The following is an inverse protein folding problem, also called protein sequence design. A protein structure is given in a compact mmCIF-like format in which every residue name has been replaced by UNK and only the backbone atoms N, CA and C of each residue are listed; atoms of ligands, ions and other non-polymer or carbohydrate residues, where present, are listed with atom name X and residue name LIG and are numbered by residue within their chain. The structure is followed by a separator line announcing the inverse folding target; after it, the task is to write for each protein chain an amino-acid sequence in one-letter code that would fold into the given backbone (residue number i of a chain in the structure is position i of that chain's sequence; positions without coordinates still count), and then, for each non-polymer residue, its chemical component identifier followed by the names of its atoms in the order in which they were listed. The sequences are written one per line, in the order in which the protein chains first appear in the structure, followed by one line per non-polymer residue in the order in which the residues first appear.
data_IF_598517977881
#
_entry.id   IF_598517977881
#
_cell.length_a   1.000
_cell.length_b   1.000
_cell.length_c   1.000
_cell.angle_alpha   90.00
_cell.angle_beta   90.00
_cell.angle_gamma   90.00
#
_symmetry.space_group_name_H-M   'P 1'
#
loop_
_entity.id
_entity.type
_entity.pdbx_description
1 polymer ?
#
# COMPACT_ATOMS: atom_id res chain seq x y z
N UNK A 1 -11.12 27.22 -36.51
CA UNK A 1 -9.89 27.37 -35.45
C UNK A 1 -10.29 27.57 -34.47
N UNK A 2 -11.52 27.81 -33.31
CA UNK A 2 -11.99 27.53 -32.11
C UNK A 2 -12.36 26.53 -31.49
N UNK A 3 -12.62 25.26 -32.34
CA UNK A 3 -12.35 23.77 -31.92
C UNK A 3 -11.17 23.71 -31.84
N UNK A 4 -10.08 23.80 -32.13
CA UNK A 4 -8.42 23.21 -32.15
C UNK A 4 -8.14 23.67 -30.73
N UNK A 5 -8.39 24.72 -30.61
CA UNK A 5 -8.07 25.86 -29.06
C UNK A 5 -8.87 24.31 -27.78
N UNK A 6 -9.93 24.77 -27.90
CA UNK A 6 -10.57 23.80 -26.96
C UNK A 6 -10.00 22.33 -26.90
N UNK A 7 -9.91 21.59 -28.11
CA UNK A 7 -9.53 20.03 -28.28
C UNK A 7 -8.02 20.32 -27.70
N UNK A 8 -6.99 20.85 -28.23
CA UNK A 8 -5.76 20.89 -27.60
C UNK A 8 -5.47 20.97 -26.02
N UNK A 9 -6.55 21.87 -25.18
CA UNK A 9 -6.36 21.98 -24.05
C UNK A 9 -7.04 21.03 -23.53
N UNK A 10 -7.76 19.81 -24.09
CA UNK A 10 -8.39 18.68 -23.71
C UNK A 10 -7.86 17.21 -23.37
N UNK A 11 -6.91 17.58 -24.21
CA UNK A 11 -5.80 16.47 -24.95
C UNK A 11 -4.83 16.34 -23.97
N UNK A 12 -4.33 17.56 -23.63
CA UNK A 12 -3.18 17.87 -22.54
C UNK A 12 -3.60 17.58 -21.28
N UNK A 13 -5.12 17.61 -20.46
CA UNK A 13 -5.18 17.69 -19.23
C UNK A 13 -5.61 15.54 -19.45
N UNK A 14 -6.02 15.37 -20.55
CA UNK A 14 -6.19 13.57 -20.23
C UNK A 14 -4.65 13.20 -20.48
N UNK A 15 -3.23 13.62 -21.37
CA UNK A 15 -2.36 13.21 -20.86
C UNK A 15 -2.36 12.78 -19.72
N UNK A 16 -2.16 14.34 -19.09
CA UNK A 16 -1.66 14.24 -17.59
C UNK A 16 -2.72 13.06 -16.30
N UNK A 17 -3.81 13.04 -16.47
CA UNK A 17 -4.54 12.30 -16.07
C UNK A 17 -3.94 10.76 -16.23
N UNK A 18 -3.40 10.22 -17.52
CA UNK A 18 -3.36 8.71 -18.29
C UNK A 18 -2.09 8.75 -17.07
N UNK A 19 -1.09 10.00 -16.71
CA UNK A 19 0.28 9.91 -16.73
C UNK A 19 0.08 9.35 -15.07
N UNK A 20 -1.17 10.55 -14.16
CA UNK A 20 -1.15 10.04 -12.76
C UNK A 20 -1.78 8.54 -12.62
N UNK A 21 -2.97 7.77 -13.81
CA UNK A 21 -3.11 7.04 -13.67
C UNK A 21 -2.02 5.76 -13.34
N UNK A 22 -1.19 5.82 -14.33
CA UNK A 22 -0.41 4.79 -14.57
C UNK A 22 0.70 4.47 -13.20
N UNK A 23 0.96 5.93 -12.88
CA UNK A 23 1.65 6.02 -11.69
C UNK A 23 0.69 5.25 -10.29
N UNK A 24 -0.22 5.86 -10.04
CA UNK A 24 -1.15 5.18 -8.99
C UNK A 24 -1.22 3.51 -8.88
N UNK A 25 -1.23 3.00 -10.40
CA UNK A 25 -1.74 1.46 -10.95
C UNK A 25 0.10 0.77 -10.47
N UNK A 26 1.11 1.64 -10.83
CA UNK A 26 2.42 1.47 -10.72
C UNK A 26 3.04 1.38 -8.97
N UNK A 27 2.31 2.50 -8.19
CA UNK A 27 2.26 2.19 -6.80
C UNK A 27 1.83 0.92 -5.86
N UNK A 28 0.76 0.65 -6.63
CA UNK A 28 0.01 -0.27 -6.06
C UNK A 28 0.27 -1.59 -6.37
N UNK A 29 1.37 -1.63 -7.43
CA UNK A 29 1.75 -3.17 -7.94
C UNK A 29 2.65 -4.10 -6.72
N UNK A 30 3.37 -2.84 -5.88
CA UNK A 30 3.77 -4.19 -4.88
C UNK A 30 3.06 -4.65 -3.75
N UNK A 31 1.65 -4.31 -3.62
CA UNK A 31 0.82 -4.26 -2.93
C UNK A 31 -0.04 -5.76 -3.64
N UNK A 32 -0.53 -5.68 -4.61
CA UNK A 32 -1.05 -7.01 -5.87
C UNK A 32 -0.27 -7.59 -5.93
N UNK A 33 0.82 -7.57 -6.00
CA UNK A 33 1.97 -9.13 -6.30
C UNK A 33 2.78 -9.56 -5.12
N UNK A 34 2.31 -9.00 -3.76
CA UNK A 34 3.87 -8.94 -2.93
C UNK A 34 3.19 -10.54 -2.39
N UNK A 35 2.41 -10.68 -2.69
CA UNK A 35 2.39 -12.35 -1.87
C UNK A 35 2.62 -13.51 -2.86
N UNK A 36 3.59 -13.15 -4.14
CA UNK A 36 3.38 -14.21 -5.41
C UNK A 36 5.37 -13.38 -5.33
N UNK A 37 5.67 -14.94 -5.27
CA UNK A 37 7.31 -15.25 -5.69
C UNK A 37 7.53 -14.15 -7.16
N UNK A 38 6.96 -13.58 -8.19
CA UNK A 38 7.09 -13.12 -8.78
C UNK A 38 7.38 -11.28 -8.70
N UNK A 39 7.33 -11.19 -7.14
CA UNK A 39 7.59 -9.60 -7.03
C UNK A 39 8.24 -9.56 -5.36
N UNK A 40 9.58 -10.44 -5.76
CA UNK A 40 10.43 -10.94 -4.49
C UNK A 40 10.88 -9.66 -3.79
N UNK A 41 11.21 -10.09 -2.16
CA UNK A 41 11.94 -8.50 -1.43
C UNK A 41 13.30 -9.00 -2.20
N UNK A 42 14.24 -7.88 -1.51
CA UNK A 42 15.77 -7.62 -1.16
C UNK A 42 15.97 -9.52 -1.11
N UNK A 43 15.80 -9.92 -0.01
CA UNK A 43 16.28 -11.38 0.90
C UNK A 43 16.02 -12.50 -0.43
N UNK A 44 15.23 -12.28 -1.39
CA UNK A 44 14.57 -13.58 -2.53
C UNK A 44 13.40 -14.16 -2.08
N UNK A 45 12.55 -13.81 -1.22
CA UNK A 45 11.79 -14.34 -0.80
C UNK A 45 10.67 -13.28 -1.46
N UNK A 46 8.82 -13.26 -1.18
CA UNK A 46 7.76 -12.79 -1.68
C UNK A 46 7.66 -11.64 -0.60
N UNK A 47 7.10 -10.76 -0.81
CA UNK A 47 7.11 -9.37 -0.13
C UNK A 47 5.90 -9.90 1.22
N UNK A 48 5.38 -9.97 0.89
CA UNK A 48 4.89 -10.68 2.19
C UNK A 48 4.84 -12.57 2.38
N UNK A 49 5.90 -12.69 3.07
CA UNK A 49 6.39 -14.02 3.43
C UNK A 49 5.89 -14.90 5.10
N UNK A 50 6.00 -15.44 4.92
CA UNK A 50 6.04 -16.15 6.24
C UNK A 50 7.82 -16.39 7.19
N UNK A 51 8.64 -16.49 6.37
CA UNK A 51 9.62 -17.05 6.39
C UNK A 51 10.66 -16.08 5.78
N UNK A 52 10.77 -14.52 6.24
CA UNK A 52 12.15 -13.91 5.79
C UNK A 52 13.07 -14.20 6.51
N UNK A 53 13.95 -14.77 5.82
CA UNK A 53 15.37 -15.12 6.60
C UNK A 53 16.16 -13.93 7.47
N UNK A 54 16.60 -14.82 8.45
CA UNK A 54 17.50 -13.57 9.17
C UNK A 54 19.05 -14.17 9.10
N UNK A 55 19.90 -13.28 9.20
CA UNK A 55 21.08 -13.51 9.89
C UNK A 55 21.96 -14.18 10.45
N UNK A 56 20.91 -14.34 11.70
CA UNK A 56 21.38 -15.20 12.89
C UNK A 56 20.93 -16.86 12.77
N UNK A 57 20.03 -17.17 11.43
CA UNK A 57 19.38 -18.10 10.94
C UNK A 57 17.99 -18.32 11.30
N UNK A 58 17.08 -17.34 11.80
CA UNK A 58 15.48 -17.44 12.38
C UNK A 58 15.30 -16.58 11.29
N UNK A 59 14.13 -16.54 11.37
CA UNK A 59 12.86 -16.15 10.01
C UNK A 59 11.93 -15.55 10.80
N UNK A 60 11.50 -14.10 10.05
CA UNK A 60 10.13 -13.08 10.58
C UNK A 60 9.19 -13.47 9.66
N UNK A 61 8.09 -13.12 9.83
CA UNK A 61 7.08 -13.06 8.97
C UNK A 61 6.43 -11.72 9.32
N UNK A 62 5.70 -11.64 8.11
CA UNK A 62 5.15 -10.27 7.91
C UNK A 62 3.53 -10.27 7.15
N UNK A 63 3.13 -11.54 7.27
CA UNK A 63 1.97 -12.16 7.12
C UNK A 63 1.58 -12.66 8.32
N UNK A 64 0.27 -13.12 8.12
CA UNK A 64 -0.45 -14.23 8.88
C UNK A 64 -0.05 -15.94 8.13
N UNK A 65 0.05 -16.43 9.28
CA UNK A 65 0.02 -17.95 8.79
C UNK A 65 -0.81 -18.39 8.04
N UNK A 66 -2.29 -17.99 7.85
CA UNK A 66 -3.34 -18.12 6.99
C UNK A 66 -3.86 -17.05 6.71
N UNK A 67 -4.50 -17.13 5.36
CA UNK A 67 -5.03 -15.46 5.12
C UNK A 67 -6.39 -15.57 5.82
N UNK A 68 -6.26 -14.44 6.12
CA UNK A 68 -7.67 -13.60 7.18
C UNK A 68 -8.52 -12.54 7.08
N UNK A 69 -9.93 -12.26 6.77
CA UNK A 69 -10.02 -11.49 6.30
C UNK A 69 -10.29 -10.35 7.25
N UNK A 70 -10.57 -8.71 6.70
CA UNK A 70 -10.17 -7.89 8.11
C UNK A 70 -11.32 -8.20 8.79
N UNK A 71 -11.41 -8.52 10.22
CA UNK A 71 -12.23 -8.11 11.13
C UNK A 71 -11.19 -7.72 12.33
N UNK A 72 -11.57 -7.50 13.81
CA UNK A 72 -10.80 -7.66 14.81
C UNK A 72 -10.10 -7.89 15.37
N UNK A 73 -10.06 -9.46 15.43
CA UNK A 73 -9.13 -10.34 15.95
C UNK A 73 -8.06 -10.58 14.77
N UNK A 74 -8.30 -10.20 13.31
CA UNK A 74 -7.18 -10.32 12.52
C UNK A 74 -6.82 -9.29 12.30
N UNK A 75 -7.01 -8.16 13.18
CA UNK A 75 -5.81 -6.99 13.42
C UNK A 75 -5.30 -7.11 14.53
N UNK A 76 -6.01 -7.48 16.18
CA UNK A 76 -5.19 -7.52 16.85
C UNK A 76 -4.18 -8.61 16.80
N UNK A 77 -4.48 -9.67 16.28
CA UNK A 77 -3.68 -10.74 16.05
C UNK A 77 -2.32 -10.28 14.93
N UNK A 78 -2.63 -9.17 14.30
CA UNK A 78 -1.38 -8.51 13.49
C UNK A 78 -0.44 -7.67 14.47
N UNK A 79 -1.29 -6.79 14.96
CA UNK A 79 -0.37 -5.63 15.94
C UNK A 79 0.33 -6.69 16.72
N UNK A 80 -0.11 -7.90 17.29
CA UNK A 80 0.76 -8.56 18.54
C UNK A 80 1.96 -9.07 17.74
N UNK A 81 1.58 -9.45 16.14
CA UNK A 81 2.57 -10.59 16.00
C UNK A 81 3.65 -8.99 15.32
N UNK A 82 2.97 -8.05 14.48
CA UNK A 82 4.02 -6.55 14.49
C UNK A 82 5.18 -6.25 15.77
N UNK A 83 4.25 -6.54 16.58
CA UNK A 83 5.17 -5.71 18.01
C UNK A 83 6.12 -7.25 18.55
N UNK A 84 6.23 -8.01 18.09
CA UNK A 84 7.01 -9.28 18.31
C UNK A 84 8.11 -9.46 17.29
N UNK A 85 8.22 -8.53 16.33
CA UNK A 85 9.50 -8.74 15.79
C UNK A 85 11.04 -8.57 15.99
N UNK A 86 11.98 -8.89 15.39
CA UNK A 86 13.17 -9.00 15.49
C UNK A 86 13.88 -8.27 14.65
N UNK A 87 15.40 -7.81 15.09
CA UNK A 87 16.17 -7.60 13.76
C UNK A 87 16.74 -8.37 13.71
N UNK A 88 17.73 -8.94 12.69
CA UNK A 88 18.76 -9.41 11.99
C UNK A 88 19.65 -10.41 13.14
N UNK A 89 19.98 -9.80 14.54
CA UNK A 89 20.07 -10.19 14.88
C UNK A 89 19.65 -11.19 16.43
N UNK A 90 17.57 -10.82 16.24
CA UNK A 90 17.12 -11.55 17.19
C UNK A 90 16.58 -10.88 18.24
N UNK A 91 17.01 -9.41 17.68
CA UNK A 91 16.79 -8.36 19.38
C UNK A 91 15.62 -7.71 18.81
N UNK A 92 14.45 -7.81 19.74
CA UNK A 92 12.91 -6.88 19.51
C UNK A 92 12.68 -5.88 19.76
N UNK A 93 12.82 -5.11 17.99
CA UNK A 93 12.59 -3.95 17.34
C UNK A 93 11.41 -2.99 18.31
N UNK A 94 10.36 -3.76 18.80
CA UNK A 94 9.29 -3.06 18.94
C UNK A 94 8.42 -2.41 18.32
N UNK A 95 8.52 -2.69 16.75
CA UNK A 95 8.22 -2.31 15.86
C UNK A 95 5.99 -2.06 16.32
N UNK A 96 5.47 -0.35 15.24
CA UNK A 96 3.97 -0.40 15.97
C UNK A 96 3.69 -0.17 14.46
N UNK A 97 2.41 -0.79 14.36
CA UNK A 97 1.75 0.32 13.35
C UNK A 97 1.33 1.27 13.15
N UNK A 98 1.12 2.07 11.89
CA UNK A 98 0.95 3.18 11.85
C UNK A 98 -0.67 3.27 11.02
N UNK A 99 -0.83 2.92 10.09
CA UNK A 99 -1.89 2.92 9.00
C UNK A 99 -1.98 2.02 8.11
N UNK A 100 -3.75 1.50 8.36
CA UNK A 100 -4.15 0.68 7.60
C UNK A 100 -4.55 0.97 6.24
N UNK A 101 -4.25 -0.19 4.94
CA UNK A 101 -4.22 0.53 3.65
C UNK A 101 -5.11 -0.90 3.14
N UNK A 102 -6.24 -0.14 2.21
CA UNK A 102 -7.79 -1.08 2.00
C UNK A 102 -8.30 -0.75 1.13
N UNK A 103 -8.43 -1.81 -0.02
CA UNK A 103 -9.12 -1.84 -1.30
C UNK A 103 -10.75 -1.08 -0.83
N UNK A 104 -11.38 -0.30 -2.14
CA UNK A 104 -12.61 -0.06 -1.81
C UNK A 104 -13.42 -1.00 -1.05
N UNK A 105 -13.67 -2.03 -1.42
CA UNK A 105 -14.91 -3.01 -0.93
C UNK A 105 -14.45 -3.35 0.95
N UNK A 106 -13.63 -3.08 1.52
CA UNK A 106 -13.23 -3.10 2.98
C UNK A 106 -13.30 -1.25 3.41
N UNK A 107 -13.61 -0.63 3.10
CA UNK A 107 -14.45 0.53 3.09
C UNK A 107 -14.40 0.99 4.69
N UNK A 108 -15.76 0.34 4.40
CA UNK A 108 -17.44 0.49 5.42
C UNK A 108 -16.77 -0.75 6.59
N UNK A 109 -15.87 -1.91 6.53
CA UNK A 109 -15.69 -2.80 7.65
C UNK A 109 -14.81 -1.66 8.37
N UNK A 110 -13.57 -1.19 7.75
CA UNK A 110 -12.69 -0.41 8.23
C UNK A 110 -13.38 1.01 9.18
N UNK A 111 -14.16 1.40 8.91
CA UNK A 111 -14.82 2.61 9.22
C UNK A 111 -15.65 2.11 11.03
N UNK A 112 -16.19 1.30 10.93
CA UNK A 112 -17.09 0.18 11.69
C UNK A 112 -15.75 -0.45 12.90
N UNK A 113 -14.63 -1.36 12.32
CA UNK A 113 -13.55 -1.06 13.35
C UNK A 113 -12.25 0.35 13.83
N UNK A 114 -12.06 1.07 13.47
CA UNK A 114 -11.60 2.08 13.52
C UNK A 114 -12.30 3.42 14.37
N UNK A 115 -13.99 3.44 13.97
CA UNK A 115 -14.42 4.52 14.79
C UNK A 115 -15.54 4.28 15.47
N UNK A 116 -15.60 2.98 15.37
CA UNK A 116 -16.95 2.42 16.41
C UNK A 116 -16.12 2.42 18.07
N UNK A 117 -16.69 3.22 18.60
CA UNK A 117 -16.22 3.05 20.28
C UNK A 117 -16.71 1.48 21.37
N UNK A 118 -17.26 1.33 20.19
CA UNK A 118 -18.16 -0.10 21.05
C UNK A 118 -17.98 -1.40 20.05
N UNK A 119 -17.71 -2.77 20.65
CA UNK A 119 -17.60 -3.47 20.01
C UNK A 119 -18.73 -4.09 18.70
N UNK A 120 -19.13 -3.65 17.35
CA UNK A 120 -19.45 -4.08 16.53
C UNK A 120 -20.17 -5.67 16.90
N UNK A 121 -21.24 -5.76 16.83
CA UNK A 121 -22.25 -7.31 16.48
C UNK A 121 -22.61 -8.12 17.77
N UNK A 122 -21.87 -7.59 19.00
CA UNK A 122 -21.87 -7.85 20.48
C UNK A 122 -23.30 -6.89 20.98
N UNK A 123 -24.57 -7.81 21.44
CA UNK A 123 -25.72 -7.60 22.12
C UNK A 123 -24.87 -7.00 23.78
N UNK A 124 -24.09 -6.60 24.08
CA UNK A 124 -23.25 -6.14 25.31
C UNK A 124 -22.49 -4.89 25.00
N UNK A 125 -22.17 -3.84 25.59
CA UNK A 125 -21.00 -2.91 25.67
C UNK A 125 -19.82 -2.99 25.56
N UNK A 126 -19.12 -3.86 25.08
CA UNK A 126 -17.59 -4.28 25.09
C UNK A 126 -17.30 -3.20 24.30
N UNK A 127 -15.71 -3.00 24.59
CA UNK A 127 -15.10 -1.83 24.60
C UNK A 127 -14.27 -2.40 23.27
N UNK A 128 -14.35 -1.30 22.35
CA UNK A 128 -13.52 -1.95 21.15
C UNK A 128 -12.09 -1.61 21.39
N UNK A 129 -11.50 -2.49 21.39
CA UNK A 129 -9.99 -2.13 22.11
C UNK A 129 -9.04 -1.92 20.95
N UNK A 130 -9.04 -2.17 20.02
CA UNK A 130 -8.34 -1.17 18.84
C UNK A 130 -8.79 0.11 18.74
N UNK A 131 -9.75 0.90 19.00
CA UNK A 131 -10.13 2.24 18.99
C UNK A 131 -9.12 2.54 20.22
N UNK A 132 -9.73 2.31 21.87
CA UNK A 132 -9.71 2.80 22.81
C UNK A 132 -7.72 2.61 23.15
N UNK A 133 -7.24 1.46 22.42
CA UNK A 133 -5.62 1.82 22.47
C UNK A 133 -5.06 2.81 21.40
N UNK A 134 -5.27 3.04 20.53
CA UNK A 134 -5.32 4.21 19.16
C UNK A 134 -3.75 3.15 18.62
N UNK A 135 -4.61 1.67 18.49
CA UNK A 135 -3.11 1.21 17.93
C UNK A 135 -2.95 1.14 16.60
N UNK A 136 -4.25 1.93 15.76
CA UNK A 136 -3.98 2.22 14.29
C UNK A 136 -3.70 3.85 14.76
N UNK A 137 -2.73 4.54 14.02
CA UNK A 137 -2.96 6.17 14.80
C UNK A 137 -2.97 7.15 13.89
N UNK A 138 -2.79 6.72 12.47
CA UNK A 138 -3.09 7.39 11.27
C UNK A 138 -4.45 7.28 10.49
N UNK A 139 -5.28 6.13 11.04
CA UNK A 139 -6.33 6.13 10.49
C UNK A 139 -5.99 4.87 9.29
N UNK A 140 -7.01 5.26 8.47
CA UNK A 140 -6.98 4.02 7.12
C UNK A 140 -7.00 4.64 5.98
N UNK A 141 -6.87 4.34 4.95
CA UNK A 141 -6.30 4.49 3.60
C UNK A 141 -6.97 3.80 2.49
N UNK A 142 -7.94 4.45 1.45
CA UNK A 142 -8.47 3.72 0.39
C UNK A 142 -7.45 3.35 -0.81
N UNK A 143 -7.15 2.24 -1.26
CA UNK A 143 -6.53 2.73 -2.20
C UNK A 143 -7.46 1.56 -3.55
N UNK A 144 -7.65 2.51 -4.46
CA UNK A 144 -8.80 2.61 -5.91
C UNK A 144 -8.07 1.53 -6.33
N UNK A 145 -6.61 1.53 -6.13
CA UNK A 145 -5.88 0.29 -7.50
C UNK A 145 -5.47 -0.89 -7.09
N UNK A 146 -6.08 -1.32 -5.74
CA UNK A 146 -5.94 -2.56 -5.73
C UNK A 146 -6.58 -3.58 -6.19
N UNK A 147 -5.67 -4.57 -6.59
CA UNK A 147 -7.02 -5.57 -7.13
C UNK A 147 -8.00 -6.59 -6.22
N UNK A 148 -7.19 -7.18 -5.31
CA UNK A 148 -7.88 -7.78 -4.33
C UNK A 148 -8.62 -7.25 -3.59
N UNK A 149 -9.96 -7.76 -3.25
CA UNK A 149 -11.07 -7.27 -2.57
C UNK A 149 -11.07 -7.48 -0.72
N UNK A 150 -10.62 -8.65 -1.07
CA UNK A 150 -10.48 -9.01 0.63
C UNK A 150 -9.36 -8.49 1.30
N UNK A 151 -7.82 -8.44 0.39
CA UNK A 151 -6.66 -8.06 0.99
C UNK A 151 -6.64 -6.71 2.20
N UNK A 152 -5.88 -6.51 3.11
CA UNK A 152 -5.37 -5.94 3.80
C UNK A 152 -4.17 -5.41 4.12
N UNK A 153 -3.55 -4.70 4.33
CA UNK A 153 -2.25 -4.12 4.55
C UNK A 153 -2.23 -3.12 5.59
N UNK A 154 -1.08 -3.12 6.89
CA UNK A 154 -0.66 -2.50 7.40
C UNK A 154 0.73 -1.76 7.49
N UNK A 155 1.31 -0.67 7.29
CA UNK A 155 2.25 0.11 7.48
C UNK A 155 2.46 0.21 9.31
N UNK A 156 4.22 0.22 8.93
CA UNK A 156 4.74 0.00 10.29
C UNK A 156 5.74 0.98 10.58
N UNK A 157 6.27 1.76 11.70
CA UNK A 157 7.32 2.76 11.79
C UNK A 157 8.35 1.86 11.86
N UNK A 158 9.02 0.95 11.42
CA UNK A 158 10.31 0.37 10.82
C UNK A 158 10.17 1.43 9.17
N UNK A 159 12.00 2.02 9.58
CA UNK A 159 12.30 2.86 9.24
C UNK A 159 12.57 1.88 7.63
N UNK A 160 13.29 2.67 6.29
CA UNK A 160 12.92 1.80 5.01
C UNK A 160 11.62 1.27 4.64
N UNK A 161 10.95 0.87 4.58
CA UNK A 161 9.93 -0.07 4.16
C UNK A 161 9.48 0.41 2.87
N UNK A 162 8.21 0.45 2.85
CA UNK A 162 7.77 0.83 0.87
C UNK A 162 8.57 2.60 0.85
N UNK A 163 9.31 2.36 -0.74
CA UNK A 163 9.82 4.08 -0.92
C UNK A 163 9.55 4.02 -2.28
N UNK A 164 8.90 5.91 -2.52
CA UNK A 164 9.14 5.87 -3.73
C UNK A 164 9.96 7.01 -3.97
N UNK A 165 10.91 6.50 -5.41
CA UNK A 165 12.20 6.94 -5.35
C UNK A 165 12.05 8.02 -6.89
N UNK A 166 11.72 8.99 -6.86
CA UNK A 166 11.66 10.39 -7.92
C UNK A 166 12.51 10.84 -8.44
N UNK A 167 12.87 10.40 -10.03
CA UNK A 167 14.27 10.91 -10.52
C UNK A 167 13.76 11.72 -11.48
N UNK A 168 12.73 11.97 -11.82
CA UNK A 168 12.13 13.43 -12.75
C UNK A 168 11.15 13.29 -12.46
N UNK A 169 10.47 14.72 -11.97
CA UNK A 169 9.18 14.92 -11.66
C UNK A 169 8.32 15.12 -13.10
N UNK A 170 7.04 15.11 -12.95
CA UNK A 170 5.99 15.08 -14.33
C UNK A 170 6.10 16.56 -15.01
N UNK A 171 7.44 16.78 -16.45
CA UNK A 171 7.76 17.83 -17.52
C UNK A 171 6.27 17.59 -18.45
N UNK A 172 5.91 18.45 -18.48
CA UNK A 172 5.36 18.42 -19.87
C UNK A 172 6.09 19.83 -21.16
N UNK A 173 6.17 19.64 -22.12
CA UNK A 173 6.52 20.34 -23.16
C UNK A 173 5.78 20.19 -24.51
N UNK A 174 5.87 20.99 -25.29
CA UNK A 174 4.78 21.23 -26.50
C UNK A 174 5.94 22.05 -27.83
N UNK A 175 6.20 21.31 -28.95
CA UNK A 175 6.66 21.50 -30.14
C UNK A 175 5.91 21.65 -31.33
N UNK A 176 6.31 22.43 -32.15
CA UNK A 176 5.63 22.49 -33.50
C UNK A 176 6.52 21.60 -34.36
N UNK A 177 5.67 21.19 -35.06
CA UNK A 177 6.21 20.21 -36.50
C UNK A 177 6.27 21.42 -37.75
N UNK A 178 7.43 22.39 -37.96
CA UNK A 178 7.12 23.07 -39.50
C UNK A 178 7.20 22.29 -40.35
N UNK A 179 7.37 20.98 -40.60
CA UNK A 179 6.70 20.70 -41.90
C UNK A 179 5.28 19.88 -41.85
N UNK A 180 4.63 19.87 -40.99
CA UNK A 180 3.26 19.35 -41.53
C UNK A 180 2.47 20.82 -40.13
N UNK A 181 2.72 21.15 -39.94
CA UNK A 181 2.06 22.50 -39.30
C UNK A 181 1.55 21.92 -37.94
N UNK A 182 1.53 20.50 -37.29
CA UNK A 182 1.27 19.90 -36.71
C UNK A 182 1.97 20.41 -34.56
N UNK A 183 0.80 20.20 -34.42
CA UNK A 183 1.87 20.89 -32.65
C UNK A 183 1.53 19.22 -31.69
N UNK A 184 3.23 18.74 -31.41
CA UNK A 184 2.68 17.49 -30.39
C UNK A 184 3.23 18.26 -28.93
N UNK A 185 2.65 17.14 -28.21
CA UNK A 185 2.71 17.68 -26.98
C UNK A 185 3.09 16.23 -26.09
N UNK A 186 4.09 16.66 -25.55
CA UNK A 186 4.91 15.41 -24.68
C UNK A 186 4.61 15.73 -23.29
N UNK A 187 4.60 14.22 -22.56
CA UNK A 187 4.82 14.46 -20.81
C UNK A 187 5.57 13.39 -20.76
N UNK A 188 6.18 13.64 -19.46
CA UNK A 188 7.81 12.92 -19.79
C UNK A 188 7.95 13.03 -17.75
N UNK A 189 8.28 11.45 -17.06
CA UNK A 189 8.53 11.31 -15.69
C UNK A 189 9.07 10.25 -15.33
N UNK A 190 10.04 10.23 -14.49
CA UNK A 190 10.67 9.20 -14.15
C UNK A 190 10.93 8.92 -12.56
N UNK A 191 10.31 7.99 -12.48
CA UNK A 191 10.22 6.96 -10.92
C UNK A 191 10.34 5.62 -10.82
N UNK A 192 10.57 5.15 -9.86
CA UNK A 192 10.29 3.91 -9.03
C UNK A 192 9.88 3.67 -8.03
N UNK A 193 8.86 2.41 -7.35
CA UNK A 193 8.65 2.28 -6.52
C UNK A 193 9.49 0.67 -5.73
N UNK A 194 9.37 0.58 -4.90
CA UNK A 194 10.67 -0.78 -4.44
C UNK A 194 9.94 -0.59 -2.52
N UNK A 195 10.78 -1.47 -2.27
CA UNK A 195 10.62 -2.35 -0.95
C UNK A 195 12.09 -2.42 -0.36
N UNK A 196 12.52 -1.77 0.77
CA UNK A 196 13.87 -1.90 1.29
C UNK A 196 13.87 -2.92 2.51
N UNK A 197 12.82 -2.50 2.66
CA UNK A 197 13.05 -3.70 4.27
C UNK A 197 11.07 -4.20 4.52
N UNK A 198 10.91 -5.47 4.30
CA UNK A 198 9.85 -5.95 4.36
C UNK A 198 9.03 -5.95 5.54
N UNK A 199 9.92 -5.32 6.76
CA UNK A 199 9.00 -5.03 7.63
C UNK A 199 8.76 -4.03 8.04
N UNK A 200 8.83 -3.17 7.06
CA UNK A 200 8.04 -1.88 6.87
C UNK A 200 6.67 -2.07 6.68
N UNK A 201 6.35 -3.05 6.46
CA UNK A 201 4.77 -3.25 5.82
C UNK A 201 3.95 -4.85 6.31
N UNK A 202 3.14 -4.84 7.06
CA UNK A 202 2.68 -6.73 7.13
C UNK A 202 1.08 -6.15 5.90
N UNK A 203 0.64 -7.23 5.75
CA UNK A 203 -0.36 -8.11 4.72
C UNK A 203 -0.91 -9.05 4.87
N UNK A 204 -2.11 -9.28 4.73
CA UNK A 204 -2.87 -10.48 4.90
C UNK A 204 -3.80 -10.49 3.47
N UNK A 205 -3.75 -11.75 2.43
CA UNK A 205 -4.37 -11.53 1.25
C UNK A 205 -6.08 -12.07 1.41
N UNK A 206 -6.72 -12.05 3.16
CA UNK A 206 -7.91 -12.43 3.35
C UNK A 206 -7.60 -13.74 3.14
N UNK A 207 -9.15 -14.31 3.69
CA UNK A 207 -9.93 -15.74 3.20
C UNK A 207 -9.87 -15.93 1.95
N UNK A 208 -9.43 -17.03 1.45
CA UNK A 208 -9.81 -17.84 0.22
C UNK A 208 -11.19 -18.47 -0.03
#
# INVERSE_FOLDING_TARGET
DNLYVSLSGRYTKALARAMAYTKQVKAAYPLNNGFSTTFSSGDGVALFSTSHPLVNGGTNSNRPSTGADLNETSLEDAVIQISKWTDERGLLIAARVRKLVIPTDLQFVATRLLESNYRVGTADNDVNAIVTNGVIPEGYAINHYLTDTNAFFLTTDVPDGMKHFERTAMETSMDGDFTTGNVRYKARERYSFGVSDPLGIFGSPGSS
#
